data_IF_484894724291
#
_entry.id   IF_484894724291
#
_cell.length_a   1.000
_cell.length_b   1.000
_cell.length_c   1.000
_cell.angle_alpha   90.00
_cell.angle_beta   90.00
_cell.angle_gamma   90.00
#
_symmetry.space_group_name_H-M   'P 1'
#
loop_
_entity.id
_entity.type
_entity.pdbx_description
1 polymer ?
#
# COMPACT_ATOMS: atom_id res chain seq x y z
N UNK A 1 -21.23 5.35 -16.42
CA UNK A 1 -21.15 4.18 -15.42
C UNK A 1 -19.08 3.97 -15.54
N UNK A 2 -18.75 4.96 -14.71
CA UNK A 2 -17.32 4.23 -14.70
C UNK A 2 -16.91 3.68 -13.29
N UNK A 3 -16.65 2.39 -13.30
CA UNK A 3 -16.27 1.54 -12.78
C UNK A 3 -15.55 1.92 -11.30
N UNK A 4 -15.61 1.94 -10.40
CA UNK A 4 -14.63 2.24 -9.05
C UNK A 4 -13.34 1.74 -8.84
N UNK A 5 -12.54 2.87 -8.79
CA UNK A 5 -10.79 2.05 -9.15
C UNK A 5 -10.86 1.08 -8.32
N UNK A 6 -10.29 0.12 -8.85
CA UNK A 6 -9.76 -1.28 -8.16
C UNK A 6 -8.94 -0.76 -6.90
N UNK A 7 -9.19 -1.50 -5.52
CA UNK A 7 -8.21 -1.41 -4.37
C UNK A 7 -6.87 -2.05 -4.97
N UNK A 8 -6.24 -0.83 -4.87
CA UNK A 8 -4.38 -1.52 -4.88
C UNK A 8 -4.14 -3.10 -3.94
N UNK A 9 -5.15 -3.30 -3.13
CA UNK A 9 -5.12 -4.18 -1.84
C UNK A 9 -5.79 -4.07 -1.07
N UNK A 10 -6.18 -5.42 -0.77
CA UNK A 10 -7.77 -5.89 -0.16
C UNK A 10 -7.38 -7.56 0.36
N UNK A 11 -7.24 -7.16 1.89
CA UNK A 11 -7.10 -8.37 3.22
C UNK A 11 -6.89 -7.60 4.57
N UNK A 12 -7.26 -8.64 5.29
CA UNK A 12 -7.24 -8.26 7.07
C UNK A 12 -5.68 -7.08 7.63
N UNK A 13 -6.21 -6.95 8.65
CA UNK A 13 -4.81 -6.16 9.36
C UNK A 13 -3.86 -6.78 9.45
N UNK A 14 -4.02 -7.94 9.80
CA UNK A 14 -3.40 -9.38 10.43
C UNK A 14 -2.83 -9.69 9.36
N UNK A 15 -3.28 -10.27 8.23
CA UNK A 15 -2.79 -10.73 7.07
C UNK A 15 -1.89 -9.74 6.18
N UNK A 16 -1.83 -8.59 6.09
CA UNK A 16 -0.96 -7.05 5.97
C UNK A 16 0.12 -7.22 6.42
N UNK A 17 -0.11 -7.45 7.63
CA UNK A 17 1.00 -7.56 8.50
C UNK A 17 1.84 -8.45 8.57
N UNK A 18 1.42 -9.53 8.60
CA UNK A 18 2.40 -10.58 8.31
C UNK A 18 2.75 -10.69 7.05
N UNK A 19 2.42 -10.41 5.85
CA UNK A 19 2.77 -10.29 4.84
C UNK A 19 3.79 -9.03 4.46
N UNK A 20 3.69 -7.89 5.50
CA UNK A 20 5.02 -6.97 5.82
C UNK A 20 6.08 -7.34 6.39
N UNK A 21 5.75 -7.76 7.57
CA UNK A 21 6.27 -8.11 8.40
C UNK A 21 7.85 -9.56 8.33
N UNK A 22 7.66 -10.17 7.34
CA UNK A 22 8.24 -10.66 6.31
C UNK A 22 9.05 -10.12 5.29
N UNK A 23 10.53 -10.44 5.43
CA UNK A 23 12.05 -9.45 4.99
C UNK A 23 12.31 -10.72 4.13
N UNK A 24 12.34 -10.58 3.00
CA UNK A 24 11.87 -9.37 2.34
C UNK A 24 10.58 -9.70 1.56
N UNK A 25 10.19 -8.37 2.02
CA UNK A 25 8.49 -8.69 1.55
C UNK A 25 7.55 -8.57 0.26
N UNK A 26 7.63 -9.38 -0.79
CA UNK A 26 6.45 -9.32 -1.75
C UNK A 26 5.80 -8.53 -2.05
N UNK A 27 4.78 -8.57 -0.53
CA UNK A 27 3.95 -7.48 -0.79
C UNK A 27 3.70 -6.24 -0.78
N UNK A 28 5.18 -5.81 0.24
CA UNK A 28 5.49 -4.20 0.25
C UNK A 28 6.01 -4.01 -1.03
N UNK A 29 6.66 -4.70 -2.29
CA UNK A 29 7.53 -4.90 -3.60
C UNK A 29 6.18 -4.22 -4.47
N UNK A 30 4.76 -5.29 -4.28
CA UNK A 30 3.92 -5.19 -5.79
C UNK A 30 3.09 -3.73 -5.05
N UNK A 31 3.01 -3.42 -3.75
CA UNK A 31 2.34 -2.13 -3.56
C UNK A 31 3.04 -1.26 -4.11
N UNK A 32 4.43 -1.09 -3.54
CA UNK A 32 5.26 0.03 -4.30
C UNK A 32 5.27 0.07 -5.92
N UNK A 33 5.41 -0.58 -6.78
CA UNK A 33 4.72 -1.11 -7.86
C UNK A 33 3.45 -0.56 -8.37
N UNK A 34 2.76 -1.10 -7.83
CA UNK A 34 1.36 -0.52 -8.00
C UNK A 34 1.10 1.10 -7.64
N UNK A 35 1.66 1.89 -6.37
CA UNK A 35 1.92 3.03 -6.51
C UNK A 35 2.64 3.85 -7.48
N UNK A 36 3.69 3.20 -7.86
CA UNK A 36 4.80 3.67 -8.99
C UNK A 36 3.86 3.68 -10.32
N UNK A 37 3.50 2.76 -10.80
CA UNK A 37 2.55 2.81 -11.93
C UNK A 37 1.72 3.92 -12.49
N UNK A 38 0.38 4.02 -10.88
CA UNK A 38 -0.68 4.55 -10.83
C UNK A 38 -0.38 5.77 -11.22
N UNK A 39 1.24 6.81 -10.12
CA UNK A 39 1.42 7.73 -10.65
C UNK A 39 2.42 8.20 -11.26
N UNK A 40 2.89 7.36 -12.84
CA UNK A 40 3.22 7.49 -13.81
C UNK A 40 2.03 7.21 -14.69
N UNK A 41 0.91 6.89 -14.54
CA UNK A 41 -0.11 6.80 -15.89
C UNK A 41 -0.84 8.11 -15.46
N UNK A 42 -0.93 8.97 -14.05
CA UNK A 42 -1.94 10.10 -13.82
C UNK A 42 -1.33 11.37 -14.18
N UNK A 43 0.38 11.29 -13.75
CA UNK A 43 0.98 12.36 -13.89
C UNK A 43 1.89 12.79 -14.80
N UNK A 44 2.59 11.26 -15.59
CA UNK A 44 3.61 11.48 -16.33
C UNK A 44 5.21 11.31 -15.42
N UNK A 45 4.97 11.01 -14.00
CA UNK A 45 6.24 11.48 -13.22
C UNK A 45 6.35 9.80 -12.98
N UNK A 46 7.82 9.54 -13.13
CA UNK A 46 7.92 8.37 -12.37
C UNK A 46 8.74 8.55 -10.78
N UNK A 47 8.39 7.69 -10.15
CA UNK A 47 8.44 7.94 -8.53
C UNK A 47 10.03 7.62 -8.61
N UNK A 48 10.54 8.38 -7.71
CA UNK A 48 11.98 8.56 -7.20
C UNK A 48 12.44 7.32 -6.10
N UNK A 49 13.63 6.84 -6.02
CA UNK A 49 14.22 5.82 -5.21
C UNK A 49 13.56 6.15 -3.57
N UNK A 50 13.90 7.35 -3.21
CA UNK A 50 13.46 7.85 -1.91
C UNK A 50 11.77 8.04 -1.77
N UNK A 51 11.13 8.06 -3.18
CA UNK A 51 9.31 8.01 -2.57
C UNK A 51 9.49 6.55 -1.98
N UNK A 52 9.49 5.80 -3.20
CA UNK A 52 9.47 3.94 -2.75
C UNK A 52 10.08 3.71 -1.63
N UNK A 53 11.08 4.31 -1.25
CA UNK A 53 11.21 3.71 0.24
C UNK A 53 10.49 3.90 0.83
N UNK A 54 10.20 5.86 1.41
CA UNK A 54 8.94 6.12 1.89
C UNK A 54 7.87 5.21 2.25
N UNK A 55 7.56 4.85 1.00
CA UNK A 55 5.94 4.40 0.53
C UNK A 55 6.55 2.78 1.61
N UNK A 56 7.36 2.01 1.65
CA UNK A 56 7.70 0.80 1.87
C UNK A 56 7.43 1.23 3.58
N UNK A 57 8.44 2.25 3.89
CA UNK A 57 8.27 2.24 5.76
C UNK A 57 6.90 2.77 6.17
N UNK A 58 6.28 3.59 5.01
CA UNK A 58 4.70 4.10 5.99
C UNK A 58 4.11 3.14 5.90
N UNK A 59 3.99 1.99 5.13
CA UNK A 59 2.82 0.69 5.08
C UNK A 59 3.69 0.09 5.88
N UNK A 60 4.46 -0.24 6.71
CA UNK A 60 4.88 -1.03 7.61
C UNK A 60 4.72 -0.39 8.61
N UNK A 61 4.90 0.16 8.64
CA UNK A 61 4.66 1.44 10.48
C UNK A 61 2.85 1.49 10.26
N UNK A 62 2.22 1.85 9.27
CA UNK A 62 0.89 1.62 9.19
C UNK A 62 0.41 0.06 9.55
N UNK A 63 1.08 -0.77 9.25
CA UNK A 63 0.05 -2.38 9.77
C UNK A 63 0.62 -2.37 11.31
N UNK A 64 2.21 -1.72 11.48
CA UNK A 64 2.47 -2.10 12.92
C UNK A 64 1.22 -1.12 13.67
N UNK A 65 0.72 0.24 13.16
CA UNK A 65 -0.56 1.05 14.16
C UNK A 65 -1.40 0.14 14.32
N UNK A 66 -1.94 -0.59 13.01
CA UNK A 66 -3.51 -1.04 13.60
C UNK A 66 -3.26 -2.37 14.04
N UNK A 67 -2.41 -3.14 14.35
CA UNK A 67 -1.82 -4.27 15.00
C UNK A 67 -2.00 -3.77 16.37
N UNK A 68 -1.42 -2.55 16.87
CA UNK A 68 -1.23 -1.87 18.20
C UNK A 68 -2.74 -1.28 18.76
N UNK A 69 -3.56 -1.09 17.63
CA UNK A 69 -4.50 -0.86 17.56
C UNK A 69 -5.66 -1.99 17.80
N UNK A 70 -5.48 -2.88 17.97
CA UNK A 70 -6.13 -4.02 18.08
C UNK A 70 -7.19 -4.33 17.09
N UNK A 71 -7.08 -3.91 16.14
CA UNK A 71 -7.79 -4.32 14.22
C UNK A 71 -7.38 -5.06 13.83
N UNK A 72 -6.82 -5.90 14.36
CA UNK A 72 -6.67 -7.09 13.69
C UNK A 72 -7.80 -7.83 12.56
N UNK A 73 -8.78 -8.08 13.01
CA UNK A 73 -9.63 -8.55 11.90
C UNK A 73 -10.46 -7.52 10.94
N UNK A 74 -9.96 -6.40 10.87
CA UNK A 74 -10.51 -5.41 10.35
C UNK A 74 -10.18 -5.36 8.54
N UNK A 75 -10.99 -5.28 7.80
CA UNK A 75 -10.82 -5.29 6.53
C UNK A 75 -9.82 -4.32 6.01
N UNK A 76 -8.44 -3.92 5.58
CA UNK A 76 -8.06 -3.24 4.95
C UNK A 76 -7.97 -3.11 3.27
N UNK A 77 -8.00 -1.71 3.17
CA UNK A 77 -8.30 -0.98 1.81
C UNK A 77 -7.43 -0.38 1.61
N UNK A 78 -6.21 -0.70 0.87
CA UNK A 78 -5.64 0.99 0.19
C UNK A 78 -5.45 1.35 -1.18
N UNK A 79 -6.20 2.44 -0.87
CA UNK A 79 -6.16 2.94 -2.27
C UNK A 79 -5.23 4.06 -2.52
N UNK A 80 -5.36 4.85 -3.22
CA UNK A 80 -4.49 5.89 -3.13
C UNK A 80 -4.97 6.61 -4.68
N UNK A 81 -5.99 8.02 -4.18
CA UNK A 81 -6.58 8.72 -4.53
C UNK A 81 -5.43 10.05 -4.64
N UNK A 82 -5.02 10.36 -6.61
CA UNK A 82 -4.45 11.09 -6.95
C UNK A 82 -4.87 12.21 -7.32
N UNK A 83 -4.39 13.30 -6.89
CA UNK A 83 -5.13 14.59 -7.64
C UNK A 83 -5.71 14.34 -8.83
N UNK A 84 -6.76 14.67 -9.18
CA UNK A 84 -7.26 14.83 -10.37
C UNK A 84 -7.23 16.34 -10.88
#
# INVERSE_FOLDING_TARGET
MTAPPQPAYRSSAESLFKALASAPSAANEAFVDRIATALRAQTKRTATAAEKRAWRNSLTALAGDLMDAGLHQVEVLVEYPMPH
#
